data_IF_734116291194
#
_entry.id   IF_734116291194
#
_cell.length_a   1.000
_cell.length_b   1.000
_cell.length_c   1.000
_cell.angle_alpha   90.00
_cell.angle_beta   90.00
_cell.angle_gamma   90.00
#
_symmetry.space_group_name_H-M   'P 1'
#
loop_
_entity.id
_entity.type
_entity.pdbx_description
1 polymer ?
#
# COMPACT_ATOMS: atom_id res chain seq x y z
N UNK A 1 59.50 -50.02 -41.78
CA UNK A 1 60.80 -49.32 -41.63
C UNK A 1 60.06 -47.78 -41.41
N UNK A 2 61.20 -47.17 -40.19
CA UNK A 2 60.73 -45.57 -39.92
C UNK A 2 59.41 -44.86 -39.93
N UNK A 3 59.14 -44.29 -38.35
CA UNK A 3 60.07 -44.55 -37.81
C UNK A 3 60.57 -42.22 -37.45
N UNK A 4 58.97 -41.62 -36.94
CA UNK A 4 59.53 -39.98 -36.17
C UNK A 4 58.36 -39.74 -35.26
N UNK A 5 59.47 -39.68 -34.29
CA UNK A 5 58.95 -39.10 -32.44
C UNK A 5 58.96 -37.75 -33.16
N UNK A 6 57.50 -37.33 -32.28
CA UNK A 6 58.04 -35.67 -31.83
C UNK A 6 57.71 -35.63 -30.53
N UNK A 7 58.48 -35.11 -29.67
CA UNK A 7 58.28 -34.70 -28.55
C UNK A 7 57.54 -33.36 -28.11
N UNK A 8 56.67 -33.60 -27.15
CA UNK A 8 55.85 -32.97 -26.52
C UNK A 8 55.72 -33.05 -24.84
N UNK A 9 56.47 -31.85 -24.56
CA UNK A 9 56.85 -31.76 -23.12
C UNK A 9 55.78 -31.73 -22.43
N UNK A 10 56.33 -32.72 -21.25
CA UNK A 10 54.94 -32.26 -20.07
C UNK A 10 54.85 -31.39 -18.95
N UNK A 11 53.80 -30.59 -19.53
CA UNK A 11 53.54 -29.78 -18.47
C UNK A 11 53.10 -30.11 -16.96
N UNK A 12 54.27 -30.31 -16.13
CA UNK A 12 53.79 -30.61 -14.89
C UNK A 12 52.43 -29.79 -13.94
N UNK A 13 51.20 -30.76 -13.52
CA UNK A 13 50.31 -30.17 -13.06
C UNK A 13 50.34 -29.07 -12.57
N UNK A 14 51.33 -28.91 -11.38
CA UNK A 14 51.30 -27.87 -10.85
C UNK A 14 51.27 -26.27 -11.22
N UNK A 15 51.42 -25.90 -12.23
CA UNK A 15 51.18 -24.70 -12.89
C UNK A 15 49.40 -24.33 -13.71
N UNK A 16 49.10 -25.56 -14.13
CA UNK A 16 47.60 -25.23 -13.91
C UNK A 16 46.59 -25.11 -12.79
N UNK A 17 47.26 -25.05 -11.36
CA UNK A 17 47.11 -24.92 -10.09
C UNK A 17 46.81 -23.27 -10.22
N UNK A 18 47.87 -22.76 -10.18
CA UNK A 18 48.55 -21.42 -10.34
C UNK A 18 47.48 -20.44 -11.13
N UNK A 19 47.50 -20.70 -12.08
CA UNK A 19 46.77 -20.18 -13.41
C UNK A 19 45.08 -20.09 -12.98
N UNK A 20 44.45 -21.23 -12.78
CA UNK A 20 43.02 -21.29 -12.08
C UNK A 20 43.08 -20.55 -10.94
N UNK A 21 43.67 -20.01 -9.95
CA UNK A 21 43.53 -19.74 -9.01
C UNK A 21 44.08 -17.64 -9.84
N UNK A 22 44.59 -17.36 -10.55
CA UNK A 22 44.76 -15.87 -10.62
C UNK A 22 43.28 -15.98 -11.87
N UNK A 23 42.66 -16.65 -12.60
CA UNK A 23 41.75 -16.40 -13.28
C UNK A 23 39.73 -15.99 -12.08
N UNK A 24 40.10 -16.83 -10.82
CA UNK A 24 39.13 -16.51 -9.74
C UNK A 24 39.28 -15.44 -9.15
N UNK A 25 40.38 -15.01 -9.38
CA UNK A 25 40.89 -13.66 -8.48
C UNK A 25 40.54 -12.38 -9.23
N UNK A 26 41.16 -12.40 -10.71
CA UNK A 26 40.47 -11.27 -11.53
C UNK A 26 39.02 -11.74 -12.29
N UNK A 27 38.76 -12.81 -12.08
CA UNK A 27 36.80 -12.74 -12.13
C UNK A 27 36.32 -12.25 -10.55
N UNK A 28 36.79 -12.06 -9.40
CA UNK A 28 36.28 -12.06 -8.10
C UNK A 28 36.25 -10.41 -8.26
N UNK A 29 37.37 -9.91 -8.74
CA UNK A 29 37.40 -8.46 -8.62
C UNK A 29 36.87 -7.39 -9.44
N UNK A 30 36.74 -8.63 -11.22
CA UNK A 30 35.58 -8.09 -12.16
C UNK A 30 33.98 -7.76 -11.46
N UNK A 31 33.80 -8.78 -10.83
CA UNK A 31 32.72 -8.95 -9.96
C UNK A 31 32.18 -7.65 -9.29
N UNK A 32 33.45 -7.55 -8.71
CA UNK A 32 33.14 -6.31 -7.35
C UNK A 32 33.41 -4.82 -8.17
N UNK A 33 34.11 -4.93 -8.88
CA UNK A 33 34.01 -3.38 -10.20
C UNK A 33 32.66 -3.41 -10.58
N UNK A 34 31.73 -4.45 -11.29
CA UNK A 34 30.44 -4.16 -11.71
C UNK A 34 29.34 -4.24 -10.53
N UNK A 35 29.30 -4.55 -9.61
CA UNK A 35 29.16 -4.49 -8.40
C UNK A 35 28.98 -3.15 -8.28
N UNK A 36 29.85 -2.11 -7.78
CA UNK A 36 30.21 -1.08 -7.35
C UNK A 36 29.56 0.00 -8.66
N UNK A 37 29.82 -0.55 -9.87
CA UNK A 37 29.58 0.59 -11.01
C UNK A 37 27.90 0.60 -11.43
N UNK A 38 27.04 -0.10 -11.07
CA UNK A 38 26.07 -0.42 -10.69
C UNK A 38 25.31 0.44 -9.68
N UNK A 39 26.08 0.39 -8.56
CA UNK A 39 25.85 1.29 -7.14
C UNK A 39 26.06 2.79 -7.40
N UNK A 40 26.70 3.03 -8.51
CA UNK A 40 27.07 4.67 -8.91
C UNK A 40 26.12 4.91 -10.15
N UNK A 41 25.72 3.99 -11.27
CA UNK A 41 24.94 3.94 -12.24
C UNK A 41 23.53 4.23 -12.13
N UNK A 42 23.02 4.23 -10.70
CA UNK A 42 21.26 3.98 -10.65
C UNK A 42 20.93 5.33 -9.87
N UNK A 43 21.59 6.78 -10.17
CA UNK A 43 20.82 7.94 -10.01
C UNK A 43 21.28 8.51 -11.32
N UNK A 44 20.63 9.31 -11.43
CA UNK A 44 20.32 10.09 -12.68
C UNK A 44 20.41 9.73 -14.65
N UNK A 45 19.28 9.35 -14.56
CA UNK A 45 18.21 9.84 -16.01
C UNK A 45 16.71 9.94 -15.92
N UNK A 46 16.31 10.90 -15.86
CA UNK A 46 15.04 10.99 -16.25
C UNK A 46 15.34 11.46 -17.32
N UNK A 47 14.52 11.78 -18.57
CA UNK A 47 14.76 11.88 -20.14
C UNK A 47 13.36 12.79 -19.83
N UNK A 48 13.18 13.73 -20.12
CA UNK A 48 12.56 15.25 -20.82
C UNK A 48 12.82 16.04 -20.12
N UNK A 49 13.89 16.86 -20.55
CA UNK A 49 14.02 18.37 -20.66
C UNK A 49 14.48 18.73 -21.96
N UNK A 50 13.63 18.99 -22.96
CA UNK A 50 13.69 19.67 -23.74
C UNK A 50 14.01 21.12 -23.79
N UNK A 51 15.33 21.59 -23.86
CA UNK A 51 15.21 23.04 -22.99
C UNK A 51 14.95 23.56 -24.96
N UNK A 52 13.71 24.43 -24.53
CA UNK A 52 13.45 25.86 -25.37
C UNK A 52 13.53 26.91 -24.70
N UNK A 53 14.31 27.43 -25.00
CA UNK A 53 15.16 28.91 -24.88
C UNK A 53 13.68 30.05 -25.03
N UNK A 54 13.52 30.69 -23.87
CA UNK A 54 12.70 32.05 -24.31
C UNK A 54 11.46 32.36 -24.46
N UNK A 55 10.83 32.05 -23.33
CA UNK A 55 9.45 33.31 -22.79
C UNK A 55 8.77 33.10 -22.07
N UNK A 56 8.58 33.92 -21.06
CA UNK A 56 7.64 34.00 -19.35
C UNK A 56 6.33 33.62 -19.64
N UNK A 57 6.37 32.67 -18.41
CA UNK A 57 5.23 32.06 -18.17
C UNK A 57 5.53 30.87 -16.87
N UNK A 58 4.02 30.48 -15.82
CA UNK A 58 4.21 29.99 -14.33
C UNK A 58 5.42 29.07 -14.30
N UNK A 59 5.56 29.56 -12.82
CA UNK A 59 6.15 28.53 -11.96
C UNK A 59 5.29 27.32 -11.76
N UNK A 60 5.85 26.36 -12.64
CA UNK A 60 4.97 25.04 -11.89
C UNK A 60 5.67 24.55 -10.96
N UNK A 61 5.46 24.65 -9.57
CA UNK A 61 5.31 23.47 -8.73
C UNK A 61 5.12 22.12 -8.80
N UNK A 62 5.79 21.21 -9.46
CA UNK A 62 5.51 19.86 -9.11
C UNK A 62 5.58 19.24 -7.62
N UNK A 63 4.30 19.65 -6.83
CA UNK A 63 4.09 19.28 -5.39
C UNK A 63 4.03 17.39 -6.31
N UNK A 64 5.12 16.79 -5.97
CA UNK A 64 5.33 15.24 -6.30
C UNK A 64 4.63 14.41 -4.51
N UNK A 65 3.67 14.52 -4.85
CA UNK A 65 3.00 13.69 -3.21
C UNK A 65 3.64 12.65 -2.81
N UNK A 66 4.97 12.37 -1.87
CA UNK A 66 5.65 11.31 -1.60
C UNK A 66 4.73 10.40 -1.37
N UNK A 67 4.71 9.24 -2.00
CA UNK A 67 3.83 8.18 -1.50
C UNK A 67 3.92 8.05 0.02
N UNK A 68 3.03 7.48 1.11
CA UNK A 68 3.41 6.88 2.22
C UNK A 68 4.23 5.55 2.44
N UNK A 69 4.89 5.34 3.60
CA UNK A 69 6.04 4.68 3.43
C UNK A 69 5.47 3.70 4.88
N UNK A 70 4.86 2.13 4.00
CA UNK A 70 4.51 1.11 5.03
C UNK A 70 5.37 0.24 5.58
N UNK A 71 4.88 -0.36 7.15
CA UNK A 71 5.51 -1.66 7.59
C UNK A 71 5.28 -2.29 7.11
N UNK A 72 5.43 -3.41 6.30
CA UNK A 72 4.65 -4.62 5.66
C UNK A 72 4.78 -5.34 6.87
N UNK A 73 5.61 -5.52 7.73
CA UNK A 73 6.17 -6.68 8.67
C UNK A 73 5.82 -6.82 10.13
N UNK A 74 4.73 -5.51 10.48
CA UNK A 74 4.08 -5.52 11.86
C UNK A 74 2.85 -5.97 11.61
N UNK A 75 2.28 -6.77 12.82
CA UNK A 75 1.13 -6.97 12.85
C UNK A 75 0.81 -5.83 13.71
N UNK A 76 -0.82 -5.32 13.66
CA UNK A 76 -0.86 -4.14 14.58
C UNK A 76 -1.84 -4.85 16.02
N UNK A 77 -1.24 -4.25 17.07
CA UNK A 77 -1.68 -4.87 18.28
C UNK A 77 -2.97 -4.19 18.80
N UNK A 78 -3.54 -3.34 18.40
CA UNK A 78 -4.98 -3.05 18.55
C UNK A 78 -5.23 -2.40 17.69
N UNK A 79 -6.37 -2.72 17.63
CA UNK A 79 -7.50 -1.29 16.58
C UNK A 79 -8.50 -0.74 16.88
N UNK A 80 -9.06 0.11 16.05
CA UNK A 80 -10.67 0.64 16.72
C UNK A 80 -11.03 0.38 16.16
N UNK A 81 -12.39 -0.41 16.58
CA UNK A 81 -13.56 -0.69 15.72
C UNK A 81 -15.36 -0.05 15.97
N UNK A 82 -15.61 0.70 15.01
CA UNK A 82 -16.68 0.89 15.01
C UNK A 82 -17.89 0.21 14.43
N UNK A 83 -19.33 0.48 14.83
CA UNK A 83 -20.46 -0.44 14.83
C UNK A 83 -20.56 -1.30 13.28
N UNK A 84 -21.11 -2.32 13.33
CA UNK A 84 -21.04 -3.16 12.46
C UNK A 84 -19.89 -4.12 11.66
N UNK A 85 -18.60 -3.45 12.13
CA UNK A 85 -17.36 -4.08 11.15
C UNK A 85 -17.31 -5.49 11.89
N UNK A 86 -16.39 -6.11 10.33
CA UNK A 86 -16.98 -7.33 10.61
C UNK A 86 -15.06 -8.30 11.61
N UNK A 87 -15.59 -7.67 12.74
CA UNK A 87 -14.81 -8.66 13.65
C UNK A 87 -14.37 -9.98 13.69
N UNK A 88 -14.95 -11.08 13.34
CA UNK A 88 -14.47 -12.39 13.06
C UNK A 88 -13.68 -12.25 11.73
N UNK A 89 -13.90 -11.70 10.78
CA UNK A 89 -12.83 -11.46 9.83
C UNK A 89 -11.93 -10.80 9.96
N UNK A 90 -11.53 -9.49 11.14
CA UNK A 90 -10.16 -9.22 11.47
C UNK A 90 -9.52 -10.17 12.05
N UNK A 91 -10.11 -10.86 13.22
CA UNK A 91 -9.67 -12.06 14.29
C UNK A 91 -8.67 -13.05 13.03
N UNK A 92 -9.59 -13.27 12.19
CA UNK A 92 -9.03 -14.51 11.18
C UNK A 92 -7.94 -14.35 10.74
N UNK A 93 -6.63 -15.27 11.35
CA UNK A 93 -5.46 -14.85 11.15
C UNK A 93 -4.66 -13.65 11.58
N UNK A 94 -5.24 -13.26 12.60
CA UNK A 94 -4.83 -11.45 13.33
C UNK A 94 -5.44 -11.69 14.93
N UNK A 95 -4.57 -13.14 15.26
CA UNK A 95 -5.15 -14.01 16.59
C UNK A 95 -4.78 -12.98 18.42
N UNK A 96 -3.95 -11.88 17.87
CA UNK A 96 -3.36 -11.29 18.79
C UNK A 96 -3.81 -9.87 18.55
N UNK A 97 -4.73 -9.34 17.90
CA UNK A 97 -5.54 -8.12 18.05
C UNK A 97 -6.33 -7.65 19.13
N UNK A 98 -5.98 -6.59 20.01
CA UNK A 98 -7.64 -6.30 20.77
C UNK A 98 -8.34 -5.33 19.93
N UNK A 99 -9.25 -5.71 20.13
CA UNK A 99 -10.64 -4.78 19.79
C UNK A 99 -11.03 -3.82 20.39
N UNK A 100 -10.73 -2.17 20.42
CA UNK A 100 -11.60 -1.56 21.13
C UNK A 100 -12.67 -0.78 20.27
N UNK A 101 -13.44 -0.86 21.18
CA UNK A 101 -14.78 -0.46 21.15
C UNK A 101 -15.03 1.50 20.81
N UNK A 102 -15.21 1.61 19.59
CA UNK A 102 -15.69 3.62 19.71
C UNK A 102 -16.77 3.61 20.01
N UNK A 103 -16.62 4.39 21.12
CA UNK A 103 -18.10 4.84 22.00
C UNK A 103 -18.39 5.58 21.42
N UNK A 104 -19.83 4.84 20.30
CA UNK A 104 -20.95 5.53 19.79
C UNK A 104 -21.91 5.73 20.49
N UNK A 105 -21.80 7.46 20.89
CA UNK A 105 -22.44 8.23 21.14
C UNK A 105 -22.54 8.67 22.19
N UNK A 106 -22.82 9.89 22.62
CA UNK A 106 -23.26 11.05 23.75
C UNK A 106 -22.39 11.31 25.38
N UNK A 107 -20.91 11.25 24.56
CA UNK A 107 -20.22 11.64 25.62
C UNK A 107 -18.83 11.93 24.94
N UNK A 108 -18.74 13.31 24.31
CA UNK A 108 -17.61 14.19 23.50
C UNK A 108 -16.41 13.69 24.17
N UNK A 109 -16.24 13.80 25.46
CA UNK A 109 -15.22 13.66 26.32
C UNK A 109 -14.71 12.23 26.45
N UNK A 110 -15.66 10.93 26.55
CA UNK A 110 -15.12 10.04 26.42
C UNK A 110 -14.71 9.29 24.99
N UNK A 111 -14.81 9.97 23.69
CA UNK A 111 -14.58 9.63 22.38
C UNK A 111 -12.85 10.27 22.37
N UNK A 112 -12.95 11.59 23.07
CA UNK A 112 -11.72 11.94 22.80
C UNK A 112 -10.18 11.49 23.70
N UNK A 113 -11.01 10.75 24.62
CA UNK A 113 -10.17 10.42 25.61
C UNK A 113 -9.91 8.55 25.15
N UNK A 114 -10.80 8.05 24.50
CA UNK A 114 -10.32 6.74 23.58
C UNK A 114 -9.75 6.91 23.16
N UNK A 115 -9.33 8.19 21.86
CA UNK A 115 -8.76 8.52 20.62
C UNK A 115 -7.03 8.60 21.32
N UNK A 116 -7.23 9.72 22.11
CA UNK A 116 -5.70 9.82 22.58
C UNK A 116 -5.32 9.39 23.79
N UNK A 117 -5.83 8.58 24.52
CA UNK A 117 -5.04 7.56 25.84
C UNK A 117 -5.23 6.32 25.32
N UNK A 118 -5.17 5.90 23.95
CA UNK A 118 -4.61 4.71 23.07
C UNK A 118 -3.67 5.48 21.94
N UNK A 119 -2.57 5.85 22.29
CA UNK A 119 -1.82 6.52 21.14
C UNK A 119 -1.54 5.45 20.47
N UNK A 120 -1.44 3.91 20.80
CA UNK A 120 -0.50 2.63 20.48
C UNK A 120 -1.66 2.14 19.05
N UNK A 121 -3.19 2.63 19.33
CA UNK A 121 -3.72 2.25 18.38
C UNK A 121 -3.65 3.34 17.13
N UNK A 122 -2.85 2.72 16.17
CA UNK A 122 -2.56 2.84 14.83
C UNK A 122 -3.95 3.52 13.78
N UNK A 123 -5.25 2.58 14.25
CA UNK A 123 -5.95 2.25 12.95
C UNK A 123 -7.08 2.06 13.13
N UNK A 124 -8.04 2.66 12.96
CA UNK A 124 -9.74 2.62 13.03
C UNK A 124 -10.59 2.19 12.09
N UNK A 125 -11.41 1.15 12.05
CA UNK A 125 -12.19 0.10 10.92
C UNK A 125 -13.53 1.21 11.12
N UNK A 126 -14.30 1.34 9.84
CA UNK A 126 -15.94 1.35 10.19
C UNK A 126 -16.51 0.44 8.83
N UNK A 127 -17.45 0.28 9.16
CA UNK A 127 -18.42 -0.86 8.26
C UNK A 127 -19.68 -0.06 8.10
N UNK A 128 -19.81 1.41 8.73
CA UNK A 128 -21.00 1.76 8.31
C UNK A 128 -20.55 3.34 8.59
N UNK A 129 -21.57 4.44 8.64
CA UNK A 129 -21.15 6.05 8.36
C UNK A 129 -20.75 6.28 10.01
N UNK A 130 -19.22 6.64 10.89
CA UNK A 130 -19.27 6.89 11.62
C UNK A 130 -20.58 8.36 12.48
N UNK A 131 -21.25 8.25 13.18
CA UNK A 131 -22.42 9.15 13.55
C UNK A 131 -21.59 10.05 14.78
N UNK A 132 -20.80 10.82 14.40
CA UNK A 132 -20.03 11.68 14.93
C UNK A 132 -20.63 13.16 14.52
N UNK A 133 -20.69 13.92 15.99
CA UNK A 133 -20.81 15.37 16.35
C UNK A 133 -19.79 15.98 15.67
N UNK A 134 -19.80 17.33 15.54
CA UNK A 134 -19.07 18.39 15.18
C UNK A 134 -17.78 18.68 15.95
N UNK A 135 -17.72 18.26 17.03
CA UNK A 135 -16.43 18.03 17.68
C UNK A 135 -15.59 17.10 17.90
N UNK A 136 -16.49 15.75 17.47
CA UNK A 136 -15.76 14.36 17.71
C UNK A 136 -15.60 14.47 15.97
N UNK A 137 -16.06 14.99 15.43
CA UNK A 137 -15.43 15.39 13.87
C UNK A 137 -14.09 15.80 14.22
N UNK A 138 -13.89 16.70 14.84
CA UNK A 138 -12.77 17.89 14.39
C UNK A 138 -11.41 16.70 15.49
N UNK A 139 -11.72 16.32 16.43
CA UNK A 139 -11.17 15.18 17.24
C UNK A 139 -10.60 14.30 16.26
N UNK A 140 -11.32 13.35 15.95
CA UNK A 140 -11.30 12.47 14.79
C UNK A 140 -10.00 12.78 13.71
N UNK A 141 -10.53 14.01 13.30
CA UNK A 141 -9.75 14.21 12.11
C UNK A 141 -8.36 14.26 12.34
N UNK A 142 -8.40 14.91 13.09
CA UNK A 142 -7.37 15.57 14.43
C UNK A 142 -5.64 14.38 14.68
N UNK A 143 -6.66 13.01 15.31
CA UNK A 143 -6.81 12.01 15.57
C UNK A 143 -5.82 11.35 13.59
N UNK A 144 -6.30 11.39 12.64
CA UNK A 144 -6.40 10.75 11.66
C UNK A 144 -4.57 11.43 11.12
N UNK A 145 -5.11 12.94 10.76
CA UNK A 145 -4.01 13.55 10.92
C UNK A 145 -2.10 13.66 11.41
N UNK A 146 -2.36 13.30 12.82
CA UNK A 146 -1.55 12.88 13.38
C UNK A 146 -0.53 11.75 12.97
N UNK A 147 -1.13 10.87 12.18
CA UNK A 147 0.13 9.78 11.86
C UNK A 147 -0.94 8.52 11.93
N UNK A 148 -2.23 8.51 11.85
CA UNK A 148 -3.07 7.24 12.30
C UNK A 148 -3.94 6.91 10.68
N UNK A 149 -4.14 5.77 10.94
CA UNK A 149 -4.91 5.59 9.23
C UNK A 149 -6.52 4.95 9.80
N UNK A 150 -7.24 4.66 8.97
CA UNK A 150 -8.73 4.90 8.97
C UNK A 150 -9.04 3.71 7.88
N UNK A 151 -9.57 2.71 7.78
CA UNK A 151 -10.54 1.82 6.97
C UNK A 151 -11.96 1.95 7.06
N UNK A 152 -12.30 2.58 5.97
CA UNK A 152 -14.13 2.39 5.50
C UNK A 152 -14.51 1.35 4.76
N UNK A 153 -15.43 0.57 4.89
CA UNK A 153 -15.98 -0.72 4.41
C UNK A 153 -17.27 -0.56 3.85
N UNK A 154 -17.10 -0.74 2.48
CA UNK A 154 -18.09 -0.79 1.52
C UNK A 154 -19.04 0.02 1.90
N UNK A 155 -20.44 0.20 0.59
CA UNK A 155 -21.59 0.98 0.88
C UNK A 155 -21.06 2.05 0.54
N UNK A 156 -22.36 2.92 0.38
CA UNK A 156 -22.76 4.43 -0.26
C UNK A 156 -22.14 5.44 0.86
N UNK A 157 -23.14 5.10 1.83
CA UNK A 157 -23.17 5.77 3.30
C UNK A 157 -21.52 5.96 3.85
N UNK A 158 -20.86 5.34 3.55
CA UNK A 158 -19.10 5.14 4.10
C UNK A 158 -18.32 6.32 2.64
N UNK A 159 -18.51 6.47 1.87
CA UNK A 159 -18.34 7.08 0.66
C UNK A 159 -18.78 8.80 1.08
N UNK A 160 -19.90 8.97 1.17
CA UNK A 160 -20.62 10.30 1.65
C UNK A 160 -19.92 10.69 3.12
N UNK A 161 -19.80 9.34 3.99
CA UNK A 161 -19.09 10.12 5.22
C UNK A 161 -17.74 10.77 4.71
N UNK A 162 -16.57 9.48 4.04
CA UNK A 162 -15.48 10.07 3.74
C UNK A 162 -15.69 11.86 2.81
N UNK A 163 -16.76 12.03 2.11
CA UNK A 163 -16.41 12.88 1.64
C UNK A 163 -16.84 14.44 2.81
N UNK A 164 -17.82 14.20 3.59
CA UNK A 164 -17.87 14.75 4.25
C UNK A 164 -17.46 15.30 5.66
N UNK A 165 -16.87 13.91 5.83
CA UNK A 165 -14.78 14.03 6.99
C UNK A 165 -13.74 14.88 6.91
N UNK A 166 -13.66 14.65 4.83
CA UNK A 166 -12.70 15.00 4.97
C UNK A 166 -12.24 15.96 3.62
N UNK A 167 -13.45 15.81 3.05
CA UNK A 167 -13.51 16.76 1.80
C UNK A 167 -13.27 16.61 0.24
N UNK A 168 -12.85 15.42 0.32
CA UNK A 168 -12.39 14.81 -1.20
C UNK A 168 -13.56 14.27 -2.45
N UNK A 169 -14.66 15.00 -2.22
CA UNK A 169 -15.43 14.86 -3.21
C UNK A 169 -15.93 13.43 -4.70
N UNK A 170 -15.30 12.36 -3.47
CA UNK A 170 -15.72 11.10 -4.49
C UNK A 170 -16.93 10.76 -5.26
N UNK A 171 -16.99 10.41 -5.93
CA UNK A 171 -17.77 9.98 -6.79
C UNK A 171 -18.52 8.57 -6.87
N UNK A 172 -19.40 8.58 -6.49
CA UNK A 172 -19.95 6.53 -5.84
C UNK A 172 -20.52 6.38 -7.51
N UNK A 173 -19.30 5.17 -7.70
CA UNK A 173 -20.12 4.15 -8.60
C UNK A 173 -20.51 2.82 -8.16
N UNK A 174 -22.43 2.95 -8.61
CA UNK A 174 -23.14 1.49 -7.89
C UNK A 174 -22.61 0.19 -8.83
N UNK A 175 -22.46 -0.71 -7.84
CA UNK A 175 -22.15 -1.86 -8.08
C UNK A 175 -21.77 -2.30 -9.56
N UNK A 176 -20.90 -2.35 -10.27
CA UNK A 176 -20.32 -2.16 -11.02
C UNK A 176 -19.64 -3.64 -11.17
N UNK A 177 -20.20 -4.48 -12.37
CA UNK A 177 -19.80 -6.39 -12.25
C UNK A 177 -17.96 -5.84 -12.43
N UNK A 178 -17.44 -7.04 -11.37
CA UNK A 178 -15.79 -7.13 -12.08
C UNK A 178 -15.55 -8.68 -13.08
N UNK A 179 -14.54 -8.29 -13.22
CA UNK A 179 -13.35 -8.86 -11.75
C UNK A 179 -12.43 -7.88 -11.78
N UNK A 180 -12.22 -7.17 -10.60
CA UNK A 180 -11.66 -6.16 -9.98
C UNK A 180 -9.68 -6.50 -9.92
N UNK A 181 -8.61 -5.69 -10.98
CA UNK A 181 -7.15 -6.15 -10.97
C UNK A 181 -6.60 -5.43 -9.99
N UNK A 182 -5.59 -6.31 -9.78
CA UNK A 182 -4.44 -5.51 -8.67
C UNK A 182 -3.74 -4.63 -9.31
N UNK A 183 -4.00 -3.49 -9.24
CA UNK A 183 -2.82 -1.88 -10.05
C UNK A 183 -1.55 -2.27 -10.02
N UNK A 184 -0.69 -2.66 -10.37
CA UNK A 184 0.89 -2.96 -10.42
C UNK A 184 1.45 -1.91 -10.41
N UNK A 185 0.93 -0.39 -10.65
CA UNK A 185 2.20 0.53 -10.55
C UNK A 185 1.94 1.10 -9.08
N UNK A 186 0.60 1.09 -8.62
CA UNK A 186 0.45 1.88 -7.04
C UNK A 186 0.52 0.77 -5.56
N UNK A 187 0.44 -0.65 -6.20
CA UNK A 187 0.63 -1.17 -5.25
C UNK A 187 2.22 -1.93 -4.49
N UNK A 188 2.92 -2.29 -5.58
CA UNK A 188 4.21 -1.81 -4.82
C UNK A 188 4.86 -0.76 -3.62
N UNK A 189 5.42 -1.61 -2.93
CA UNK A 189 5.70 -0.92 -1.54
C UNK A 189 4.51 -0.81 -0.63
N UNK A 190 3.22 -0.93 -1.18
CA UNK A 190 2.03 -1.16 -0.06
C UNK A 190 1.77 -2.60 0.45
N UNK A 191 0.63 -3.05 2.07
CA UNK A 191 0.21 -3.88 2.07
C UNK A 191 -0.48 -4.56 1.32
N UNK A 192 -0.75 -3.99 0.24
CA UNK A 192 -1.68 -4.89 -0.56
C UNK A 192 -0.58 -5.70 -2.25
N UNK A 193 0.48 -5.55 -1.91
CA UNK A 193 1.92 -5.71 -2.84
C UNK A 193 1.54 -7.46 -3.12
N UNK A 194 0.90 -8.19 -1.85
CA UNK A 194 1.44 -9.73 -1.59
C UNK A 194 -0.78 -9.80 -1.21
N UNK A 195 -1.07 -9.10 -2.00
CA UNK A 195 -2.60 -9.28 -2.14
C UNK A 195 -3.15 -10.77 -3.29
N UNK A 196 -4.02 -10.74 -3.21
CA UNK A 196 -4.69 -11.69 -4.34
C UNK A 196 -4.42 -10.64 -5.82
N UNK A 197 -4.03 -11.25 -6.73
CA UNK A 197 -3.68 -10.32 -7.85
C UNK A 197 -5.68 -9.66 -8.57
N UNK A 198 -6.59 -10.84 -8.09
CA UNK A 198 -7.71 -10.29 -8.69
C UNK A 198 -8.95 -10.71 -7.44
N UNK A 199 -9.82 -9.99 -7.48
CA UNK A 199 -10.72 -9.93 -6.82
C UNK A 199 -12.04 -10.24 -7.84
N UNK A 200 -12.64 -11.40 -7.70
CA UNK A 200 -13.79 -11.73 -8.08
C UNK A 200 -15.04 -11.56 -7.40
N UNK A 201 -16.16 -11.00 -7.69
CA UNK A 201 -17.04 -10.75 -7.12
C UNK A 201 -18.40 -11.94 -6.36
N UNK A 202 -17.46 -12.14 -5.10
CA UNK A 202 -18.42 -12.50 -4.30
C UNK A 202 -19.82 -12.13 -3.59
N UNK A 203 -19.47 -10.51 -3.61
CA UNK A 203 -20.42 -10.36 -2.64
C UNK A 203 -20.32 -8.65 -3.74
N UNK A 204 -21.31 -7.81 -3.73
CA UNK A 204 -21.24 -6.32 -3.77
C UNK A 204 -20.30 -5.47 -3.82
N UNK A 205 -19.28 -5.27 -4.64
CA UNK A 205 -18.85 -3.98 -4.48
C UNK A 205 -19.48 -2.59 -4.78
N UNK A 206 -19.02 -1.94 -3.78
CA UNK A 206 -19.04 -0.55 -4.25
C UNK A 206 -17.97 0.49 -4.57
N UNK A 207 -17.57 1.19 -5.97
CA UNK A 207 -16.32 1.98 -5.98
C UNK A 207 -16.89 2.99 -6.15
N UNK A 208 -15.75 3.73 -6.75
CA UNK A 208 -15.81 5.70 -7.17
C UNK A 208 -14.85 5.47 -8.28
N UNK A 209 -15.41 6.33 -9.03
CA UNK A 209 -14.97 7.05 -10.48
C UNK A 209 -13.48 7.10 -10.00
N UNK A 210 -12.03 6.78 -11.09
CA UNK A 210 -11.10 6.76 -10.71
C UNK A 210 -10.42 8.26 -11.14
N UNK A 211 -11.20 9.25 -11.66
CA UNK A 211 -11.41 10.45 -12.05
C UNK A 211 -11.59 11.55 -10.82
N UNK A 212 -12.34 10.62 -9.83
CA UNK A 212 -13.03 11.40 -8.64
C UNK A 212 -11.54 11.31 -7.41
N UNK A 213 -10.76 10.48 -7.24
CA UNK A 213 -9.81 10.46 -6.81
C UNK A 213 -8.95 11.82 -6.45
N UNK A 214 -8.83 11.64 -5.44
CA UNK A 214 -7.94 13.21 -5.01
C UNK A 214 -6.31 12.41 -5.69
N UNK A 215 -5.23 13.93 -5.45
CA UNK A 215 -4.04 13.95 -6.16
C UNK A 215 -3.19 12.94 -5.74
N UNK A 216 -3.51 12.60 -3.98
CA UNK A 216 -3.24 11.94 -2.59
C UNK A 216 -3.49 10.63 -2.82
N UNK A 217 -4.77 10.31 -4.09
CA UNK A 217 -5.30 9.19 -3.84
C UNK A 217 -4.74 8.10 -4.61
N UNK A 218 -4.47 6.90 -4.55
CA UNK A 218 -3.96 5.59 -4.99
C UNK A 218 -5.04 4.44 -4.99
N UNK A 219 -5.37 3.96 -6.63
CA UNK A 219 -6.15 3.15 -6.26
C UNK A 219 -5.13 1.69 -6.39
N UNK A 220 -5.82 0.84 -5.49
CA UNK A 220 -4.90 -0.19 -5.46
C UNK A 220 -5.85 -1.75 -5.76
N UNK A 221 -7.03 -1.33 -6.35
CA UNK A 221 -7.81 -2.31 -7.18
C UNK A 221 -8.80 -1.63 -7.63
N UNK A 222 -8.91 -1.65 -9.38
CA UNK A 222 -9.63 -1.15 -10.44
C UNK A 222 -9.74 -2.36 -11.68
N UNK A 223 -10.76 -1.91 -12.04
CA UNK A 223 -11.25 -2.33 -13.38
C UNK A 223 -11.91 -0.85 -14.22
N UNK A 224 -11.57 -0.80 -15.56
CA UNK A 224 -11.90 0.30 -16.29
C UNK A 224 -11.86 1.27 -15.56
N UNK A 225 -13.00 2.04 -15.02
CA UNK A 225 -12.66 3.59 -14.69
C UNK A 225 -13.07 3.23 -13.05
N UNK A 226 -13.08 2.40 -12.36
CA UNK A 226 -14.01 2.20 -11.30
C UNK A 226 -13.09 1.74 -10.22
N UNK A 227 -12.49 2.34 -9.01
CA UNK A 227 -11.53 1.97 -8.69
C UNK A 227 -12.76 1.38 -6.85
N UNK A 228 -11.74 0.00 -6.71
CA UNK A 228 -13.06 -0.70 -5.75
C UNK A 228 -12.24 -0.54 -4.41
N UNK A 229 -10.63 -0.37 -4.18
CA UNK A 229 -9.74 -0.18 -2.89
C UNK A 229 -9.09 0.83 -3.23
N UNK A 230 -8.74 2.16 -2.60
CA UNK A 230 -8.21 2.40 -2.31
C UNK A 230 -7.61 3.32 -1.37
N UNK A 231 -6.69 4.33 -1.08
CA UNK A 231 -6.26 5.10 -0.21
C UNK A 231 -5.93 6.45 -0.88
N UNK A 232 -5.95 7.25 0.23
CA UNK A 232 -5.85 8.58 0.19
C UNK A 232 -5.12 9.10 1.17
N UNK A 233 -3.58 10.10 1.13
CA UNK A 233 -2.55 9.97 2.04
C UNK A 233 -3.87 11.23 2.33
N UNK A 234 -3.25 11.88 3.54
CA UNK A 234 -4.09 12.76 4.69
C UNK A 234 -3.55 13.39 5.64
N UNK A 235 -2.37 13.96 5.18
CA UNK A 235 -1.27 14.78 6.44
C UNK A 235 0.02 13.60 6.77
N UNK A 236 -0.01 13.15 7.59
CA UNK A 236 0.70 12.01 7.97
C UNK A 236 0.16 10.56 8.15
N UNK A 237 -1.58 10.62 8.07
CA UNK A 237 -2.27 9.31 8.13
C UNK A 237 -2.73 9.03 6.86
N UNK A 238 -3.59 8.05 6.55
CA UNK A 238 -4.05 7.71 5.51
C UNK A 238 -5.67 7.10 5.57
N UNK A 239 -6.50 7.38 4.68
CA UNK A 239 -7.55 7.17 4.66
C UNK A 239 -7.42 5.47 3.95
N UNK A 240 -8.52 4.92 4.12
CA UNK A 240 -8.45 3.27 3.14
C UNK A 240 -9.75 3.40 3.03
N UNK A 241 -10.18 2.95 1.86
CA UNK A 241 -12.20 2.20 1.89
C UNK A 241 -11.47 0.95 1.05
N UNK A 242 -12.21 -0.03 1.47
CA UNK A 242 -12.57 -1.63 0.73
C UNK A 242 -13.92 -1.72 0.30
N UNK A 243 -14.55 -1.83 -0.66
CA UNK A 243 -15.45 -1.50 -1.36
C UNK A 243 -16.38 -2.69 -1.39
N UNK A 244 -16.09 -3.82 -1.07
CA UNK A 244 -16.35 -5.01 -0.49
C UNK A 244 -17.84 -4.80 0.41
N UNK A 245 -18.80 -5.36 0.42
CA UNK A 245 -19.88 -5.66 1.75
C UNK A 245 -19.42 -6.44 2.39
N UNK A 246 -18.99 -6.34 3.89
CA UNK A 246 -18.34 -7.26 4.98
C UNK A 246 -19.70 -7.85 5.63
N UNK A 247 -20.89 -7.59 5.38
CA UNK A 247 -22.06 -7.89 6.34
C UNK A 247 -22.53 -9.76 6.35
N UNK A 248 -21.42 -10.51 5.63
CA UNK A 248 -21.41 -11.97 5.58
C UNK A 248 -20.61 -12.44 6.24
N UNK A 249 -20.96 -13.64 7.04
CA UNK A 249 -20.16 -14.33 8.12
C UNK A 249 -19.29 -15.11 7.80
N UNK A 250 -18.84 -15.53 5.95
CA UNK A 250 -18.14 -16.02 5.51
C UNK A 250 -17.85 -15.51 4.61
N UNK A 251 -16.20 -14.21 4.68
CA UNK A 251 -15.77 -13.87 3.75
C UNK A 251 -14.72 -14.94 3.30
N UNK A 252 -14.74 -14.69 1.58
CA UNK A 252 -14.05 -15.94 1.07
C UNK A 252 -12.72 -14.96 0.89
N UNK A 253 -12.09 -15.52 0.99
CA UNK A 253 -10.22 -16.13 0.91
C UNK A 253 -9.96 -14.56 0.67
N UNK A 254 -9.81 -14.27 -0.66
CA UNK A 254 -8.98 -12.65 -1.03
C UNK A 254 -9.67 -11.66 -0.38
N UNK A 255 -10.74 -11.16 -0.02
CA UNK A 255 -11.18 -10.10 0.67
C UNK A 255 -11.20 -10.19 1.77
N UNK A 256 -10.52 -11.22 2.65
CA UNK A 256 -10.00 -11.26 4.25
C UNK A 256 -8.39 -11.03 3.89
N UNK A 257 -7.82 -11.07 2.98
CA UNK A 257 -6.70 -10.72 2.91
C UNK A 257 -6.49 -9.28 2.75
N UNK A 258 -7.20 -8.79 1.57
CA UNK A 258 -7.00 -6.79 0.82
C UNK A 258 -8.06 -6.47 2.36
N UNK A 259 -8.59 -7.11 3.37
CA UNK A 259 -9.26 -5.75 4.91
C UNK A 259 -8.33 -6.21 5.63
N UNK A 260 -7.11 -7.08 5.95
CA UNK A 260 -5.78 -7.19 6.71
C UNK A 260 -4.75 -6.06 5.91
N UNK A 261 -4.59 -5.84 4.86
CA UNK A 261 -3.95 -5.64 4.15
C UNK A 261 -4.00 -3.41 4.40
N UNK A 262 -5.48 -3.29 4.27
CA UNK A 262 -5.97 -2.15 4.30
C UNK A 262 -5.89 -1.94 6.37
N UNK A 263 -5.75 -2.54 7.24
CA UNK A 263 -5.44 -2.15 8.52
C UNK A 263 -3.71 -2.22 8.81
N UNK A 264 -3.12 -2.97 8.14
CA UNK A 264 -1.45 -2.81 7.96
C UNK A 264 -0.82 -1.52 6.93
N UNK A 265 -1.99 -0.59 6.65
CA UNK A 265 -1.25 0.76 6.55
C UNK A 265 -1.17 1.49 7.23
#
# INVERSE_FOLDING_TARGET
RVGHGVYFGSLTMQELSLGARRVRAAAALLAVICLSVQIFWVDESDPSSVSVTDSEGSFFVTNTVERPKFSVDRYVPSIFVGPGAPITALKRHHYAVRFVALPTSFQQEAFRVALWDHPTVPVAVFAGPPGFTELERKDFIAWVSSGKNVVFLGGYSNIVAMNQLFGFELEYVPNEPGPYWQNVRNVPGTPFQYGPSRLTETTPFYGVTLDSLPLSGYSMYDAGHTSVVFFIKYNLGTVCYVGAQFSEVNLPDPLGTVLRAAVRM
#
